data_IF_836992355005
#
_entry.id   IF_836992355005
#
_cell.length_a   1.000
_cell.length_b   1.000
_cell.length_c   1.000
_cell.angle_alpha   90.00
_cell.angle_beta   90.00
_cell.angle_gamma   90.00
#
_symmetry.space_group_name_H-M   'P 1'
#
loop_
_entity.id
_entity.type
_entity.pdbx_description
1 polymer ?
#
# COMPACT_ATOMS: atom_id res chain seq x y z
N UNK A 1 10.66 -2.05 -10.31
CA UNK A 1 11.51 -1.97 -11.60
C UNK A 1 12.54 -2.70 -11.72
N UNK A 2 11.96 -3.80 -12.62
CA UNK A 2 12.92 -5.16 -12.36
C UNK A 2 14.39 -4.73 -13.40
N UNK A 3 15.46 -4.26 -12.87
CA UNK A 3 16.73 -3.63 -13.72
C UNK A 3 17.31 -4.62 -14.87
N UNK A 4 16.92 -5.69 -15.45
CA UNK A 4 17.41 -6.84 -16.07
C UNK A 4 16.50 -7.18 -16.76
N UNK A 5 14.77 -6.68 -16.77
CA UNK A 5 13.92 -7.02 -17.43
C UNK A 5 14.52 -7.17 -19.01
N UNK A 6 15.35 -6.65 -20.05
CA UNK A 6 15.82 -6.26 -21.13
C UNK A 6 16.49 -7.93 -21.46
N UNK A 7 16.84 -8.59 -20.83
CA UNK A 7 17.32 -9.97 -20.82
C UNK A 7 16.58 -11.04 -20.49
N UNK A 8 15.46 -10.85 -19.78
CA UNK A 8 14.69 -11.73 -19.21
C UNK A 8 13.58 -12.07 -19.91
N UNK A 9 12.97 -11.01 -20.83
CA UNK A 9 12.21 -10.80 -21.33
C UNK A 9 12.25 -11.76 -22.66
N UNK A 10 12.75 -12.62 -22.72
CA UNK A 10 12.49 -13.55 -23.79
C UNK A 10 11.80 -14.07 -24.90
N UNK A 11 10.22 -13.87 -24.39
CA UNK A 11 9.31 -13.94 -24.75
C UNK A 11 7.70 -13.26 -24.53
N UNK A 12 6.81 -13.28 -25.21
CA UNK A 12 5.91 -12.18 -24.59
C UNK A 12 4.96 -13.41 -23.54
N UNK A 13 5.57 -14.55 -23.11
CA UNK A 13 4.81 -15.23 -21.91
C UNK A 13 6.09 -14.76 -20.75
N UNK A 14 7.60 -14.38 -20.79
CA UNK A 14 8.59 -13.93 -19.85
C UNK A 14 7.37 -12.33 -19.16
N UNK A 15 7.44 -11.36 -20.47
CA UNK A 15 7.07 -10.48 -20.52
C UNK A 15 6.11 -9.86 -19.48
N UNK A 16 5.04 -10.91 -19.66
CA UNK A 16 3.55 -11.16 -18.81
C UNK A 16 4.10 -11.30 -17.43
N UNK A 17 4.61 -12.11 -17.06
CA UNK A 17 5.33 -13.00 -16.17
C UNK A 17 5.93 -11.88 -15.30
N UNK A 18 6.83 -10.89 -16.02
CA UNK A 18 7.77 -9.92 -15.38
C UNK A 18 6.38 -8.97 -15.22
N UNK A 19 6.04 -8.35 -15.68
CA UNK A 19 4.59 -7.39 -15.84
C UNK A 19 3.91 -8.05 -14.31
N UNK A 20 3.43 -8.71 -14.40
CA UNK A 20 2.90 -9.58 -12.91
C UNK A 20 3.61 -9.03 -12.14
N UNK A 21 4.95 -9.72 -11.84
CA UNK A 21 5.72 -9.38 -10.56
C UNK A 21 6.19 -7.71 -10.40
N UNK A 22 5.96 -7.15 -11.20
CA UNK A 22 5.91 -5.87 -10.90
C UNK A 22 4.42 -4.68 -9.99
N UNK A 23 3.78 -5.66 -10.95
CA UNK A 23 2.15 -5.52 -10.27
C UNK A 23 2.22 -5.82 -8.73
N UNK A 24 2.58 -6.72 -8.83
CA UNK A 24 2.69 -7.10 -7.15
C UNK A 24 3.32 -7.08 -6.31
N UNK A 25 4.75 -6.22 -6.67
CA UNK A 25 5.73 -5.26 -6.20
C UNK A 25 5.14 -4.39 -5.69
N UNK A 26 3.93 -3.65 -6.74
CA UNK A 26 3.81 -2.14 -6.51
C UNK A 26 2.12 -2.26 -5.52
N UNK A 27 1.65 -3.35 -6.01
CA UNK A 27 0.24 -3.93 -4.77
C UNK A 27 0.64 -3.99 -3.59
N UNK A 28 2.03 -4.14 -2.91
CA UNK A 28 2.99 -4.80 -1.90
C UNK A 28 3.43 -3.73 -1.39
N UNK A 29 3.16 -2.30 -2.06
CA UNK A 29 4.01 -1.16 -1.47
C UNK A 29 3.28 -0.57 -0.59
N UNK A 30 4.01 0.10 0.65
CA UNK A 30 2.94 0.32 1.60
C UNK A 30 2.34 0.87 1.60
N UNK A 31 2.51 2.16 0.57
CA UNK A 31 1.41 3.47 0.35
C UNK A 31 0.18 2.87 -0.60
N UNK A 32 0.40 1.93 -1.08
CA UNK A 32 -0.18 1.04 -1.90
C UNK A 32 -1.08 0.42 -0.83
N UNK A 33 -1.19 -0.22 -0.20
CA UNK A 33 -1.78 -1.03 0.84
C UNK A 33 -2.76 -0.11 1.42
N UNK A 34 -1.95 1.05 2.13
CA UNK A 34 -2.57 1.98 3.28
C UNK A 34 -3.91 2.69 2.17
N UNK A 35 -3.63 2.96 1.27
CA UNK A 35 -4.79 3.77 0.25
C UNK A 35 -6.13 3.24 -0.53
N UNK A 36 -5.31 1.63 -0.55
CA UNK A 36 -6.45 0.87 -0.98
C UNK A 36 -7.43 -0.17 0.83
N UNK A 37 -6.72 -0.05 1.43
CA UNK A 37 -7.33 -0.59 2.69
C UNK A 37 -7.86 0.42 3.62
N UNK A 38 -7.89 1.93 3.91
CA UNK A 38 -8.14 2.89 4.40
C UNK A 38 -8.85 3.89 3.23
N UNK A 39 -9.96 4.64 3.94
CA UNK A 39 -10.81 5.64 3.16
C UNK A 39 -10.76 6.41 4.16
N UNK A 40 -11.09 7.74 4.55
CA UNK A 40 -11.35 9.22 5.04
C UNK A 40 -12.52 9.73 4.54
N UNK A 41 -13.28 9.48 4.92
CA UNK A 41 -14.23 10.84 4.34
C UNK A 41 -15.48 11.75 5.03
N UNK A 42 -15.64 12.94 5.36
CA UNK A 42 -16.42 14.27 6.20
C UNK A 42 -15.57 12.91 7.67
N UNK A 43 -14.68 13.13 8.04
CA UNK A 43 -14.38 12.61 9.73
C UNK A 43 -14.25 11.22 9.68
N UNK A 44 -14.63 10.10 8.94
CA UNK A 44 -15.11 8.75 9.05
C UNK A 44 -14.36 8.06 8.62
N UNK A 45 -13.28 7.58 9.48
CA UNK A 45 -12.22 6.42 8.77
C UNK A 45 -12.83 5.15 8.46
N UNK A 46 -12.50 4.81 7.60
CA UNK A 46 -13.24 3.16 7.30
C UNK A 46 -11.88 2.43 7.05
N UNK A 47 -12.09 1.25 7.98
CA UNK A 47 -10.51 0.30 8.17
C UNK A 47 -11.20 -1.28 7.87
N UNK A 48 -11.38 -1.55 6.34
CA UNK A 48 -12.09 -2.67 6.15
C UNK A 48 -13.70 -2.78 6.25
N UNK A 49 -14.33 -3.41 7.26
CA UNK A 49 -15.90 -3.31 7.36
C UNK A 49 -15.73 -2.52 8.80
N UNK A 50 -14.65 -2.11 9.34
CA UNK A 50 -15.07 -1.17 10.50
C UNK A 50 -14.87 0.09 10.23
N UNK A 51 -15.27 1.40 11.21
CA UNK A 51 -15.63 2.72 10.55
C UNK A 51 -15.77 3.14 12.21
N UNK A 52 -14.86 4.41 12.13
CA UNK A 52 -14.54 5.25 13.28
C UNK A 52 -14.84 6.84 13.33
N UNK A 53 -15.86 7.65 13.65
CA UNK A 53 -15.77 9.27 13.56
C UNK A 53 -14.51 9.51 14.34
N UNK A 54 -13.82 10.47 13.60
CA UNK A 54 -12.39 10.57 14.28
C UNK A 54 -12.47 11.95 15.10
N UNK A 55 -13.38 12.85 14.90
CA UNK A 55 -14.15 13.75 15.86
C UNK A 55 -14.60 13.45 17.40
N UNK A 56 -14.60 11.95 17.83
CA UNK A 56 -15.32 11.73 18.59
C UNK A 56 -14.06 11.48 19.52
N UNK A 57 -12.88 11.12 19.16
CA UNK A 57 -11.49 11.27 19.62
C UNK A 57 -10.42 12.68 19.63
N UNK A 58 -10.05 12.48 20.75
CA UNK A 58 -9.31 13.73 21.19
C UNK A 58 -7.84 13.83 20.38
N UNK A 59 -7.43 12.73 20.21
CA UNK A 59 -5.91 12.30 19.44
C UNK A 59 -6.12 10.92 19.20
N UNK A 60 -5.33 10.94 17.69
CA UNK A 60 -4.96 9.76 16.73
C UNK A 60 -3.77 9.51 16.85
N UNK A 61 -3.21 8.03 17.65
CA UNK A 61 -2.13 7.96 17.56
C UNK A 61 -1.04 6.47 16.13
N UNK A 62 -0.46 7.03 15.53
CA UNK A 62 0.33 5.90 15.35
C UNK A 62 1.00 4.94 15.75
N UNK A 63 0.95 3.67 15.78
CA UNK A 63 2.45 3.14 16.28
C UNK A 63 2.73 2.11 15.60
N UNK A 64 4.17 1.68 14.84
CA UNK A 64 4.47 0.74 14.16
C UNK A 64 5.71 0.52 14.89
N UNK A 65 6.16 -0.93 14.54
CA UNK A 65 7.09 -1.76 14.95
C UNK A 65 7.89 -2.88 13.85
N UNK A 66 7.90 -2.30 12.58
CA UNK A 66 8.00 -3.52 11.63
C UNK A 66 9.10 -2.12 10.81
N UNK A 67 9.75 -3.29 9.42
CA UNK A 67 10.81 -2.65 8.75
C UNK A 67 9.74 -1.95 7.88
N UNK A 68 9.15 -1.71 7.26
CA UNK A 68 8.23 -0.56 6.69
C UNK A 68 7.32 0.42 7.24
N UNK A 69 7.43 0.41 8.60
CA UNK A 69 6.24 0.82 9.95
C UNK A 69 6.70 2.58 9.42
N UNK A 70 8.23 2.69 8.97
CA UNK A 70 8.20 4.75 9.18
C UNK A 70 7.70 4.87 7.31
N UNK A 71 7.50 4.43 6.43
CA UNK A 71 6.33 4.42 5.49
C UNK A 71 5.00 3.79 5.14
N UNK A 72 4.61 3.35 6.08
CA UNK A 72 3.36 2.85 6.18
C UNK A 72 2.53 4.01 7.51
N UNK A 73 3.43 4.47 8.52
CA UNK A 73 3.13 5.99 9.02
C UNK A 73 3.39 7.24 7.99
N UNK A 74 4.22 7.17 7.44
CA UNK A 74 4.24 8.43 6.32
C UNK A 74 3.10 8.45 5.05
N UNK A 75 2.39 7.49 4.98
CA UNK A 75 0.90 7.03 3.84
C UNK A 75 0.07 7.10 5.14
N UNK A 76 -0.29 7.46 6.48
CA UNK A 76 -1.68 7.95 6.98
C UNK A 76 -1.09 9.51 7.89
N UNK A 77 0.00 10.08 7.48
CA UNK A 77 -0.35 11.56 7.40
C UNK A 77 -0.56 12.11 6.09
#
# INVERSE_FOLDING_TARGET
>A
MIRNESALARSARHEHALRSIEAGIEAAHPRTVVESALSLTDGLLSVGDEQYRLGEFEEVLVLGGGKPAGQVAAALE
#
